data_IF_208091674024
#
_entry.id   IF_208091674024
#
_cell.length_a   1.000
_cell.length_b   1.000
_cell.length_c   1.000
_cell.angle_alpha   90.00
_cell.angle_beta   90.00
_cell.angle_gamma   90.00
#
_symmetry.space_group_name_H-M   'P 1'
#
loop_
_entity.id
_entity.type
_entity.pdbx_description
1 polymer ?
#
# COMPACT_ATOMS: atom_id res chain seq x y z
N UNK A 1 13.38 -19.86 12.40
CA UNK A 1 13.18 -18.90 11.04
C UNK A 1 13.21 -19.98 9.79
N UNK A 2 12.63 -19.45 9.01
CA UNK A 2 12.56 -20.51 7.56
C UNK A 2 14.10 -20.17 6.47
N UNK A 3 14.63 -21.22 6.25
CA UNK A 3 16.21 -21.09 5.57
C UNK A 3 15.88 -20.50 4.25
N UNK A 4 16.29 -20.16 3.53
CA UNK A 4 16.49 -19.63 2.17
C UNK A 4 15.90 -20.99 1.23
N UNK A 5 17.11 -22.19 1.24
CA UNK A 5 16.06 -23.21 0.80
C UNK A 5 14.61 -23.49 0.73
N UNK A 6 13.89 -23.35 2.03
CA UNK A 6 12.41 -23.25 1.74
C UNK A 6 11.72 -22.47 0.91
N UNK A 7 12.38 -21.03 1.61
CA UNK A 7 11.28 -19.66 0.74
C UNK A 7 11.51 -20.00 -0.26
N UNK A 8 12.94 -20.26 -1.16
CA UNK A 8 12.45 -20.30 -2.49
C UNK A 8 12.06 -21.80 -3.24
N UNK A 9 11.89 -22.86 -2.13
CA UNK A 9 10.72 -23.56 -2.86
C UNK A 9 9.44 -23.70 -2.68
N UNK A 10 9.03 -22.35 -1.37
CA UNK A 10 7.39 -22.23 -1.76
C UNK A 10 6.97 -20.94 -2.69
N UNK A 11 8.18 -20.13 -2.78
CA UNK A 11 8.25 -19.35 -3.78
C UNK A 11 8.11 -19.48 -5.94
N UNK A 12 8.66 -20.79 -6.10
CA UNK A 12 9.12 -21.91 -6.81
C UNK A 12 7.29 -22.11 -6.81
N UNK A 13 6.83 -23.17 -6.09
CA UNK A 13 5.85 -23.70 -6.42
C UNK A 13 4.36 -23.18 -6.11
N UNK A 14 4.59 -22.23 -5.58
CA UNK A 14 3.63 -20.95 -5.84
C UNK A 14 3.55 -20.30 -7.35
N UNK A 15 4.40 -20.27 -8.04
CA UNK A 15 4.33 -19.57 -9.37
C UNK A 15 4.09 -21.29 -10.43
N UNK A 16 3.91 -22.35 -9.51
CA UNK A 16 3.98 -23.43 -10.26
C UNK A 16 4.97 -24.06 -11.16
N UNK A 17 6.11 -23.98 -10.99
CA UNK A 17 7.17 -24.11 -11.61
C UNK A 17 8.03 -24.93 -11.18
N UNK A 18 8.58 -25.86 -12.12
CA UNK A 18 9.72 -27.04 -11.81
C UNK A 18 11.08 -26.48 -11.93
N UNK A 19 11.33 -26.95 -11.52
CA UNK A 19 13.25 -26.43 -10.70
C UNK A 19 14.12 -26.44 -12.37
N UNK A 20 13.69 -27.10 -13.90
CA UNK A 20 14.26 -27.06 -14.68
C UNK A 20 13.55 -25.24 -15.32
N UNK A 21 12.33 -25.57 -15.13
CA UNK A 21 11.98 -23.66 -15.36
C UNK A 21 12.03 -22.86 -15.14
N UNK A 22 12.42 -22.95 -13.74
CA UNK A 22 13.08 -21.63 -12.81
C UNK A 22 14.62 -21.22 -13.27
N UNK A 23 15.00 -22.23 -13.10
CA UNK A 23 16.49 -22.33 -13.49
C UNK A 23 16.65 -21.94 -15.11
N UNK A 24 15.81 -21.73 -15.86
CA UNK A 24 15.82 -21.58 -17.47
C UNK A 24 15.36 -19.95 -17.47
N UNK A 25 14.22 -19.18 -16.78
CA UNK A 25 14.10 -18.15 -16.26
C UNK A 25 15.06 -17.13 -15.61
N UNK A 26 16.19 -18.15 -14.92
CA UNK A 26 17.00 -16.76 -13.80
C UNK A 26 18.39 -17.00 -14.15
N UNK A 27 18.30 -18.06 -15.76
CA UNK A 27 19.66 -18.21 -16.53
C UNK A 27 20.58 -18.94 -15.54
N UNK A 28 20.06 -19.80 -14.90
CA UNK A 28 21.06 -20.75 -13.95
C UNK A 28 20.81 -22.02 -14.37
N UNK A 29 22.19 -22.98 -14.07
CA UNK A 29 21.92 -24.43 -14.17
C UNK A 29 20.56 -25.14 -13.35
N UNK A 30 20.54 -26.39 -13.79
CA UNK A 30 19.44 -26.81 -12.87
C UNK A 30 19.85 -27.45 -11.07
N UNK A 31 21.11 -28.06 -11.52
CA UNK A 31 22.36 -28.53 -10.58
C UNK A 31 22.02 -27.47 -9.92
N UNK A 32 22.64 -26.05 -10.24
CA UNK A 32 22.62 -25.24 -8.97
C UNK A 32 21.47 -24.60 -8.45
N UNK A 33 20.29 -24.68 -9.12
CA UNK A 33 18.82 -24.70 -8.55
C UNK A 33 18.88 -25.75 -7.40
N UNK A 34 19.11 -27.12 -7.57
CA UNK A 34 18.60 -27.83 -7.11
C UNK A 34 19.59 -28.53 -5.72
N UNK A 35 20.89 -27.77 -5.85
CA UNK A 35 21.73 -27.85 -4.57
C UNK A 35 21.39 -26.61 -4.01
N UNK A 36 20.69 -24.87 -4.08
CA UNK A 36 19.92 -24.58 -3.10
C UNK A 36 18.90 -24.85 -2.41
N UNK A 37 17.93 -25.51 -3.38
CA UNK A 37 16.74 -26.72 -2.58
C UNK A 37 17.50 -27.81 -1.63
N UNK A 38 17.83 -28.44 -2.21
CA UNK A 38 18.06 -29.57 -1.00
C UNK A 38 19.29 -30.03 -0.52
N UNK A 39 20.59 -29.62 -1.17
CA UNK A 39 22.07 -29.64 -0.16
C UNK A 39 21.83 -28.26 0.38
N UNK A 40 21.43 -26.81 0.78
CA UNK A 40 21.60 -26.18 1.56
C UNK A 40 22.74 -25.03 1.16
N UNK A 41 23.07 -25.45 -0.25
CA UNK A 41 24.14 -24.06 -1.20
C UNK A 41 23.23 -22.85 -0.80
N UNK A 42 24.49 -21.80 -0.61
CA UNK A 42 24.28 -20.66 -0.56
C UNK A 42 24.30 -20.03 -1.95
N UNK A 43 23.29 -18.81 -2.63
CA UNK A 43 23.80 -18.38 -3.11
C UNK A 43 24.71 -17.25 -3.56
N UNK A 44 25.26 -16.71 -4.17
CA UNK A 44 26.38 -15.74 -4.01
C UNK A 44 25.32 -14.14 -4.78
N UNK A 45 25.87 -13.16 -4.16
CA UNK A 45 25.27 -11.83 -3.99
C UNK A 45 24.14 -11.49 -5.30
N UNK A 46 24.85 -11.92 -6.05
CA UNK A 46 24.37 -11.27 -7.92
C UNK A 46 23.03 -13.19 -7.82
N UNK A 47 23.37 -13.83 -7.87
CA UNK A 47 21.88 -15.05 -8.30
C UNK A 47 21.02 -14.80 -6.30
N UNK A 48 21.84 -14.17 -5.52
CA UNK A 48 20.62 -13.57 -4.47
C UNK A 48 19.59 -12.62 -5.39
N UNK A 49 19.96 -11.28 -5.85
CA UNK A 49 19.62 -10.37 -6.10
C UNK A 49 18.57 -10.89 -7.17
N UNK A 50 19.27 -11.79 -8.59
CA UNK A 50 18.33 -12.10 -9.64
C UNK A 50 17.51 -12.88 -8.94
N UNK A 51 17.35 -13.74 -7.94
CA UNK A 51 16.29 -14.96 -7.86
C UNK A 51 15.15 -14.07 -6.90
N UNK A 52 15.35 -12.59 -5.97
CA UNK A 52 14.65 -11.96 -5.88
C UNK A 52 13.99 -11.22 -6.84
N UNK A 53 14.47 -10.47 -7.28
CA UNK A 53 13.82 -9.63 -8.18
C UNK A 53 13.09 -10.62 -9.20
N UNK A 54 13.35 -11.45 -9.37
CA UNK A 54 12.50 -12.41 -10.15
C UNK A 54 11.33 -12.88 -9.81
N UNK A 55 10.87 -13.28 -8.50
CA UNK A 55 10.21 -13.25 -7.56
C UNK A 55 9.17 -12.14 -6.94
N UNK A 56 9.80 -10.74 -7.44
CA UNK A 56 9.27 -9.73 -6.75
C UNK A 56 9.53 -9.30 -5.53
N UNK A 57 10.39 -9.95 -4.88
CA UNK A 57 10.20 -10.37 -3.33
C UNK A 57 11.90 -9.50 -3.00
N UNK A 58 12.06 -9.13 -1.69
CA UNK A 58 13.33 -8.58 -1.06
C UNK A 58 14.24 -9.83 -0.49
N UNK A 59 15.40 -9.44 -0.57
CA UNK A 59 16.49 -10.43 -0.90
C UNK A 59 16.24 -10.92 0.83
N UNK A 60 16.12 -9.68 2.23
CA UNK A 60 15.76 -9.79 3.63
C UNK A 60 14.52 -10.90 3.63
N UNK A 61 13.46 -11.40 3.12
CA UNK A 61 12.59 -11.86 2.78
C UNK A 61 13.17 -13.55 2.06
N UNK A 62 13.63 -13.13 0.81
CA UNK A 62 14.20 -14.67 0.66
C UNK A 62 15.56 -15.36 1.19
N UNK A 63 16.31 -14.73 2.11
CA UNK A 63 17.10 -15.38 3.31
C UNK A 63 16.71 -15.56 4.56
N UNK A 64 15.60 -15.10 5.11
CA UNK A 64 14.28 -15.74 6.27
C UNK A 64 14.78 -14.65 7.33
N UNK A 65 14.88 -13.35 6.85
CA UNK A 65 15.49 -12.65 7.72
C UNK A 65 14.18 -11.47 8.25
N UNK A 66 13.42 -11.58 6.99
CA UNK A 66 12.05 -10.60 7.32
C UNK A 66 10.85 -11.59 6.76
N UNK A 67 9.69 -11.35 7.31
CA UNK A 67 8.71 -11.80 6.86
C UNK A 67 7.49 -10.83 6.09
N UNK A 68 8.23 -9.55 5.54
CA UNK A 68 7.65 -8.56 4.50
C UNK A 68 8.41 -9.48 3.11
N UNK A 69 6.96 -9.67 2.12
CA UNK A 69 7.95 -9.76 0.62
C UNK A 69 8.53 -8.64 0.25
N UNK A 70 7.80 -8.09 0.35
CA UNK A 70 7.92 -6.44 -0.57
C UNK A 70 8.27 -5.18 0.62
N UNK A 71 9.22 -4.65 -0.27
CA UNK A 71 9.50 -3.20 0.64
C UNK A 71 8.55 -2.37 0.67
N UNK A 72 7.49 -2.10 0.51
CA UNK A 72 5.85 -2.20 0.73
C UNK A 72 5.50 -2.86 2.29
N UNK A 73 5.38 -4.33 2.07
CA UNK A 73 5.21 -4.81 3.13
C UNK A 73 6.08 -4.65 4.65
N UNK A 74 7.07 -4.70 4.43
CA UNK A 74 8.33 -3.59 5.18
C UNK A 74 7.87 -3.02 5.83
N UNK A 75 7.75 -1.57 5.19
CA UNK A 75 7.15 -0.62 5.51
C UNK A 75 5.86 -0.02 6.39
N UNK A 76 4.59 -1.02 5.49
CA UNK A 76 3.41 -1.53 6.38
C UNK A 76 4.11 -1.98 8.09
N UNK A 77 4.66 -3.23 8.18
CA UNK A 77 5.06 -3.82 9.46
C UNK A 77 5.94 -2.67 10.22
N UNK A 78 7.10 -2.34 9.55
CA UNK A 78 7.48 -0.75 10.57
C UNK A 78 6.29 -0.09 11.43
N UNK A 79 5.72 0.75 10.10
CA UNK A 79 4.70 1.33 10.80
C UNK A 79 3.68 1.52 11.51
N UNK A 80 2.98 0.02 11.69
CA UNK A 80 2.31 -0.62 12.38
C UNK A 80 2.94 -0.84 13.92
N UNK A 81 4.27 -1.15 14.01
CA UNK A 81 4.96 -1.63 15.34
C UNK A 81 5.31 -0.09 16.09
N UNK A 82 5.34 0.84 14.85
CA UNK A 82 5.51 2.45 15.51
C UNK A 82 4.62 3.17 15.87
N UNK A 83 3.53 2.70 15.29
CA UNK A 83 2.12 3.26 15.89
C UNK A 83 1.85 2.28 17.22
N UNK A 84 1.91 1.38 17.30
CA UNK A 84 1.87 0.52 18.38
C UNK A 84 2.57 1.25 19.51
N UNK A 85 3.66 1.23 20.06
CA UNK A 85 4.61 1.58 20.65
C UNK A 85 4.88 3.09 21.08
N UNK A 86 4.24 3.96 20.22
CA UNK A 86 3.25 5.38 20.53
C UNK A 86 2.27 5.40 21.21
N UNK A 87 1.34 4.55 20.70
CA UNK A 87 0.33 4.80 21.54
C UNK A 87 0.11 4.04 23.02
N UNK A 88 1.24 2.64 23.32
CA UNK A 88 1.12 2.74 24.68
C UNK A 88 1.74 3.85 25.51
N UNK A 89 2.56 4.54 24.78
CA UNK A 89 3.14 5.64 25.60
C UNK A 89 1.82 7.03 25.80
N UNK A 90 0.93 7.13 25.01
CA UNK A 90 0.01 7.96 25.58
C UNK A 90 -0.65 7.82 26.63
N UNK A 91 -1.09 9.26 27.22
CA UNK A 91 -2.34 9.56 28.28
C UNK A 91 -3.27 8.58 28.30
N UNK A 92 -3.80 7.94 28.72
CA UNK A 92 -5.25 7.42 28.89
C UNK A 92 -6.76 8.29 28.55
N UNK A 93 -6.34 9.34 28.26
CA UNK A 93 -7.74 9.96 27.58
C UNK A 93 -7.24 9.75 26.01
N UNK A 94 -5.87 10.45 26.05
CA UNK A 94 -6.03 10.59 24.25
C UNK A 94 -6.41 8.99 23.71
N UNK A 95 -5.54 7.95 24.41
CA UNK A 95 -5.63 6.63 24.50
C UNK A 95 -6.81 5.69 24.32
N UNK A 96 -8.01 6.35 24.72
CA UNK A 96 -9.32 6.12 24.84
C UNK A 96 -10.06 6.74 22.96
N UNK A 97 -9.93 8.11 22.81
CA UNK A 97 -9.91 8.75 21.71
C UNK A 97 -9.21 7.92 20.13
N UNK A 98 -7.97 8.13 20.44
CA UNK A 98 -7.22 7.19 19.38
C UNK A 98 -7.84 5.67 19.23
N UNK A 99 -7.94 4.76 19.95
CA UNK A 99 -8.95 3.97 20.28
C UNK A 99 -9.36 4.11 19.37
N UNK A 100 -10.63 4.90 19.35
CA UNK A 100 -11.93 4.91 19.05
C UNK A 100 -11.86 5.30 17.58
N UNK A 101 -11.28 5.80 16.90
CA UNK A 101 -10.87 6.81 16.13
C UNK A 101 -10.21 5.54 15.04
N UNK A 102 -9.55 4.85 15.57
CA UNK A 102 -8.53 3.04 14.83
C UNK A 102 -9.83 2.49 14.89
N UNK A 103 -10.64 2.04 15.80
CA UNK A 103 -11.41 1.00 15.63
C UNK A 103 -12.46 1.34 14.60
N UNK A 104 -13.00 2.32 14.57
CA UNK A 104 -13.99 2.99 13.51
C UNK A 104 -12.98 2.98 11.81
N UNK A 105 -12.21 3.30 11.83
CA UNK A 105 -11.70 3.38 10.43
C UNK A 105 -11.06 2.02 10.49
N UNK A 106 -10.24 0.71 11.37
CA UNK A 106 -10.48 -0.39 10.79
C UNK A 106 -11.71 -1.08 10.52
N UNK A 107 -12.86 -0.64 10.89
CA UNK A 107 -14.12 -2.03 10.56
C UNK A 107 -14.60 -1.30 9.30
N UNK A 108 -14.26 0.22 8.76
CA UNK A 108 -14.36 0.41 7.35
C UNK A 108 -13.69 -0.26 6.45
N UNK A 109 -12.11 -0.44 6.68
CA UNK A 109 -11.38 -1.12 5.96
C UNK A 109 -11.37 -2.52 5.89
N UNK A 110 -11.58 -3.14 7.05
CA UNK A 110 -11.52 -4.58 7.23
C UNK A 110 -12.77 -5.29 6.27
N UNK A 111 -13.97 -4.25 6.40
CA UNK A 111 -15.25 -5.33 5.16
C UNK A 111 -14.79 -5.14 4.57
N UNK A 112 -14.39 -3.63 3.50
CA UNK A 112 -13.83 -3.84 2.04
C UNK A 112 -13.02 -4.45 1.33
N UNK A 113 -11.61 -4.91 2.36
CA UNK A 113 -10.95 -5.83 2.28
C UNK A 113 -11.45 -7.04 2.15
N UNK A 114 -12.39 -7.33 2.93
CA UNK A 114 -12.74 -8.73 2.79
C UNK A 114 -13.58 -8.92 1.86
N UNK A 115 -13.96 -7.91 1.35
CA UNK A 115 -14.95 -7.83 0.12
C UNK A 115 -13.99 -7.83 -1.18
N UNK A 116 -13.03 -7.54 -0.98
CA UNK A 116 -12.19 -7.39 -2.02
C UNK A 116 -12.86 -5.75 -2.61
N UNK A 117 -13.11 -4.85 -2.21
CA UNK A 117 -14.03 -3.74 -2.69
C UNK A 117 -12.42 -2.86 -3.12
N UNK A 118 -11.43 -3.47 -3.95
CA UNK A 118 -10.37 -2.60 -3.96
C UNK A 118 -10.78 -0.76 -4.38
N UNK A 119 -11.88 -0.84 -5.54
CA UNK A 119 -12.12 0.47 -6.06
C UNK A 119 -12.09 1.62 -4.51
N UNK A 120 -12.84 1.46 -3.67
CA UNK A 120 -13.17 1.39 -2.33
C UNK A 120 -12.27 1.59 -1.28
N UNK A 121 -11.15 0.66 -1.71
CA UNK A 121 -9.73 1.47 -0.97
C UNK A 121 -8.83 2.29 -1.19
N UNK A 122 -9.04 2.14 -2.61
CA UNK A 122 -8.60 3.98 -3.46
C UNK A 122 -8.66 4.99 -3.20
N UNK A 123 -10.31 5.19 -2.98
CA UNK A 123 -10.98 6.06 -2.71
C UNK A 123 -10.65 6.23 -1.37
N UNK A 124 -10.48 5.58 -0.26
CA UNK A 124 -10.24 5.95 1.01
C UNK A 124 -8.45 6.16 1.18
N UNK A 125 -7.47 5.28 0.73
CA UNK A 125 -6.37 6.03 0.62
C UNK A 125 -5.96 7.24 -0.23
N UNK A 126 -7.13 7.92 -1.11
CA UNK A 126 -6.85 8.98 -1.49
C UNK A 126 -8.05 9.86 -0.67
N UNK A 127 -8.73 9.77 0.05
CA UNK A 127 -9.02 10.81 1.33
C UNK A 127 -8.25 10.76 2.24
N UNK A 128 -7.53 9.87 2.48
CA UNK A 128 -6.28 10.45 3.50
C UNK A 128 -5.03 11.09 3.15
N UNK A 129 -4.77 10.96 1.87
CA UNK A 129 -3.97 11.65 1.20
C UNK A 129 -4.15 13.13 1.04
N UNK A 130 -5.77 13.01 0.36
CA UNK A 130 -5.82 14.87 0.86
C UNK A 130 -6.45 15.20 2.31
N UNK A 131 -6.68 14.60 3.20
CA UNK A 131 -6.40 15.32 4.61
C UNK A 131 -5.18 15.46 4.68
N UNK A 132 -4.15 15.32 4.54
CA UNK A 132 -3.08 14.95 4.72
C UNK A 132 -2.08 16.31 4.19
N UNK A 133 -2.49 16.11 2.79
CA UNK A 133 -1.70 17.77 1.80
C UNK A 133 -2.63 18.95 2.28
N UNK A 134 -4.05 18.60 2.52
CA UNK A 134 -4.70 19.77 3.48
C UNK A 134 -4.28 20.43 4.31
N UNK A 135 -3.80 19.34 5.45
CA UNK A 135 -3.28 19.66 6.78
C UNK A 135 -1.76 20.45 6.72
N UNK A 136 -1.06 20.22 5.81
CA UNK A 136 0.13 20.80 4.98
C UNK A 136 0.20 21.70 4.40
N UNK A 137 -0.84 22.13 3.91
CA UNK A 137 -0.77 23.37 3.13
C UNK A 137 -1.73 24.66 3.99
N UNK A 138 -2.24 24.07 5.12
CA UNK A 138 -3.16 25.02 6.19
C UNK A 138 -1.96 25.44 7.24
N UNK A 139 -0.97 24.41 7.20
CA UNK A 139 0.01 24.75 8.14
C UNK A 139 1.49 25.43 7.47
N UNK A 140 1.57 25.31 6.16
CA UNK A 140 2.20 26.45 5.33
C UNK A 140 1.84 27.70 5.14
N UNK A 141 0.15 28.20 5.20
CA UNK A 141 -0.31 29.24 5.13
C UNK A 141 -0.17 29.92 6.35
N UNK A 142 0.05 29.25 7.71
CA UNK A 142 -0.44 29.79 9.05
C UNK A 142 1.31 29.91 9.10
N UNK A 143 2.32 29.69 8.46
CA UNK A 143 3.74 29.58 8.79
C UNK A 143 4.13 30.54 8.30
N UNK A 144 3.85 30.81 7.03
CA UNK A 144 4.29 31.90 5.89
C UNK A 144 3.90 33.09 6.08
N UNK A 145 2.82 33.11 6.41
CA UNK A 145 1.81 34.45 6.29
C UNK A 145 1.67 35.05 8.08
N UNK A 146 1.96 36.68 8.02
CA UNK A 146 1.66 36.92 9.07
C UNK A 146 0.37 36.96 8.75
N UNK A 147 0.06 37.37 10.29
CA UNK A 147 -1.81 37.11 11.07
C UNK A 147 -2.44 38.34 10.45
N UNK A 148 -1.45 39.18 10.34
CA UNK A 148 -1.87 40.67 9.79
C UNK A 148 -1.87 41.12 7.79
N UNK A 149 -1.32 39.72 7.56
CA UNK A 149 -1.59 39.90 6.03
C UNK A 149 -3.21 40.10 5.34
N UNK A 150 -3.55 40.99 4.67
CA UNK A 150 -4.94 40.34 4.31
C UNK A 150 -5.22 39.69 3.49
N UNK A 151 -4.15 38.94 3.28
CA UNK A 151 -4.11 37.67 2.07
C UNK A 151 -4.44 36.43 3.00
N UNK A 152 -4.24 36.49 4.29
CA UNK A 152 -3.99 35.38 5.59
C UNK A 152 -5.34 34.55 5.22
N UNK A 153 -6.68 35.48 5.26
CA UNK A 153 -8.13 34.98 5.27
C UNK A 153 -8.25 34.38 3.92
N UNK A 154 -8.02 35.02 3.16
CA UNK A 154 -8.11 34.56 1.76
C UNK A 154 -7.52 33.08 1.59
N UNK A 155 -6.60 33.04 1.90
CA UNK A 155 -5.93 32.22 1.96
C UNK A 155 -6.21 30.73 2.05
N UNK A 156 -6.71 31.33 3.66
CA UNK A 156 -7.50 29.99 4.04
C UNK A 156 -8.89 29.77 3.63
N UNK A 157 -9.14 30.57 3.43
CA UNK A 157 -10.55 30.18 2.99
C UNK A 157 -10.93 29.46 1.04
N UNK A 158 -9.89 29.57 0.92
CA UNK A 158 -8.69 29.19 -0.50
C UNK A 158 -8.72 27.69 -0.37
N UNK A 159 -7.76 27.25 0.55
CA UNK A 159 -7.50 26.06 1.24
C UNK A 159 -8.83 25.08 1.40
N UNK A 160 -9.78 25.49 2.66
CA UNK A 160 -10.85 25.42 2.92
C UNK A 160 -11.58 24.72 1.61
N UNK A 161 -12.14 26.01 0.70
CA UNK A 161 -12.85 25.08 -0.11
C UNK A 161 -12.51 24.19 -1.22
N UNK A 162 -11.35 24.19 -1.67
CA UNK A 162 -10.47 23.26 -2.33
C UNK A 162 -10.53 22.22 -1.72
N UNK A 163 -10.18 21.67 -0.40
CA UNK A 163 -10.28 20.37 0.10
C UNK A 163 -12.22 20.08 0.70
N UNK A 164 -13.09 21.20 0.52
CA UNK A 164 -14.40 20.57 0.65
C UNK A 164 -14.84 20.02 -1.26
N UNK A 165 -14.29 20.68 -1.71
CA UNK A 165 -14.90 20.07 -3.26
C UNK A 165 -14.11 19.02 -3.86
N UNK A 166 -12.93 18.68 -3.32
CA UNK A 166 -11.95 17.27 -3.49
C UNK A 166 -12.69 16.87 -2.39
N UNK A 167 -13.03 16.88 -1.00
CA UNK A 167 -13.71 15.37 -0.32
C UNK A 167 -15.22 15.12 -1.01
N UNK A 168 -16.21 16.36 -1.53
CA UNK A 168 -17.57 16.00 -2.16
C UNK A 168 -16.96 15.22 -3.29
N UNK A 169 -16.14 15.23 -4.31
CA UNK A 169 -16.31 14.27 -5.42
C UNK A 169 -15.40 13.24 -4.88
N UNK A 170 -14.83 12.46 -4.17
CA UNK A 170 -14.38 10.98 -3.13
C UNK A 170 -15.86 10.70 -3.11
N UNK A 171 -16.40 11.41 -1.85
CA UNK A 171 -17.76 10.81 -1.32
C UNK A 171 -18.73 10.47 -2.39
N UNK A 172 -19.00 11.56 -3.64
CA UNK A 172 -19.76 10.74 -4.63
C UNK A 172 -18.76 9.76 -5.27
N UNK A 173 -17.92 9.20 -5.53
CA UNK A 173 -17.13 8.49 -6.49
C UNK A 173 -17.45 7.21 -5.32
N UNK A 174 -17.53 7.76 -3.74
CA UNK A 174 -18.27 6.46 -2.77
C UNK A 174 -19.17 5.76 -2.99
N UNK A 175 -20.59 6.62 -3.52
CA UNK A 175 -21.61 6.43 -3.22
C UNK A 175 -22.16 5.69 -4.58
N UNK A 176 -21.40 5.99 -5.64
CA UNK A 176 -21.23 5.37 -6.91
C UNK A 176 -21.43 4.04 -6.65
N UNK A 177 -19.57 3.73 -6.20
CA UNK A 177 -18.88 2.06 -6.10
C UNK A 177 -20.21 1.62 -5.01
N UNK A 178 -21.12 2.09 -3.96
CA UNK A 178 -22.45 1.43 -3.22
C UNK A 178 -23.02 0.76 -4.04
N UNK A 179 -23.57 1.87 -4.96
CA UNK A 179 -24.81 1.83 -5.43
C UNK A 179 -23.97 0.60 -7.47
N UNK A 180 -23.43 0.20 -7.33
CA UNK A 180 -23.39 -0.30 -8.09
C UNK A 180 -22.87 -0.06 -9.52
N UNK A 181 -22.88 1.29 -9.65
CA UNK A 181 -22.83 2.22 -10.96
C UNK A 181 -21.47 2.03 -11.21
N UNK A 182 -21.10 0.90 -11.98
CA UNK A 182 -19.86 0.98 -12.86
C UNK A 182 -19.98 1.85 -13.90
N UNK A 183 -18.73 2.86 -14.18
CA UNK A 183 -18.61 3.89 -15.81
C UNK A 183 -18.13 2.60 -16.49
N UNK A 184 -18.99 1.78 -16.78
CA UNK A 184 -18.61 1.02 -18.28
C UNK A 184 -19.34 1.85 -19.38
N UNK A 185 -20.21 2.57 -18.95
CA UNK A 185 -21.44 3.15 -19.93
C UNK A 185 -21.28 4.20 -20.77
N UNK A 186 -20.26 4.71 -20.58
CA UNK A 186 -19.82 6.07 -21.00
C UNK A 186 -18.81 5.95 -22.67
N UNK A 187 -18.36 5.05 -22.93
CA UNK A 187 -17.44 4.59 -23.95
C UNK A 187 -17.92 4.03 -25.19
N UNK A 188 -19.43 3.55 -25.28
CA UNK A 188 -20.60 2.56 -25.77
C UNK A 188 -20.88 3.40 -26.57
N UNK A 189 -21.48 4.72 -26.28
CA UNK A 189 -22.15 5.27 -26.71
C UNK A 189 -21.83 6.10 -27.81
N UNK A 190 -20.56 6.37 -27.64
CA UNK A 190 -20.17 7.72 -28.77
C UNK A 190 -19.85 7.02 -30.18
N UNK A 191 -19.89 5.39 -29.90
CA UNK A 191 -19.27 4.95 -31.20
C UNK A 191 -20.85 4.55 -31.84
N UNK A 192 -21.45 4.71 -31.52
CA UNK A 192 -23.31 4.28 -32.45
C UNK A 192 -23.44 5.57 -33.17
N UNK A 193 -23.36 6.76 -32.72
CA UNK A 193 -23.52 7.82 -33.08
C UNK A 193 -23.33 8.79 -34.66
N UNK A 194 -21.62 7.57 -35.26
CA UNK A 194 -21.13 7.93 -36.13
C UNK A 194 -21.35 6.32 -37.13
N UNK A 195 -22.40 6.47 -37.35
CA UNK A 195 -22.39 5.80 -38.73
C UNK A 195 -24.25 6.19 -39.10
#
# INVERSE_FOLDING_TARGET
MQSFSNRLIALRKERGLTQAELAKATHLQRSTLSGYETEGKEPNFETLCALAEYFNVTTDYLLGISSARTHNDAVFVNDTQSFANTFEQLPANIKATVAAAFDSFYLILSRDMKKQKQERLIIYAELFELIQKSRASIRNVIEESSHNDPLFLSNLMTEQSNFKNEVSILLDRLMQSDMGVNQKGNHELSEKSAI
#
